data_IF_132445280045
#
_entry.id   IF_132445280045
#
_cell.length_a   1.000
_cell.length_b   1.000
_cell.length_c   1.000
_cell.angle_alpha   90.00
_cell.angle_beta   90.00
_cell.angle_gamma   90.00
#
_symmetry.space_group_name_H-M   'P 1'
#
loop_
_entity.id
_entity.type
_entity.pdbx_description
1 polymer ?
#
# COMPACT_ATOMS: atom_id res chain seq x y z
N UNK A 1 12.95 -1.05 8.64
CA UNK A 1 11.96 -1.31 7.80
C UNK A 1 12.34 -1.80 6.18
N UNK A 2 11.98 -3.22 6.03
CA UNK A 2 12.49 -4.00 4.84
C UNK A 2 11.54 -2.98 3.76
N UNK A 3 10.55 -3.58 3.44
CA UNK A 3 9.65 -2.81 2.29
C UNK A 3 9.46 -1.41 2.78
N UNK A 4 9.85 -1.14 1.21
CA UNK A 4 9.66 0.79 0.92
C UNK A 4 8.65 1.22 0.72
N UNK A 5 7.41 0.56 0.45
CA UNK A 5 6.25 0.65 -0.32
C UNK A 5 5.36 0.62 0.89
N UNK A 6 5.90 0.32 2.32
CA UNK A 6 4.69 0.11 3.91
C UNK A 6 4.05 0.77 3.60
N UNK A 7 2.59 0.92 3.96
CA UNK A 7 1.95 2.33 4.56
C UNK A 7 2.06 2.01 6.36
N UNK A 8 2.22 0.94 6.61
CA UNK A 8 2.44 0.32 8.13
C UNK A 8 2.71 -0.68 8.80
N UNK A 9 3.75 -1.08 10.13
CA UNK A 9 4.42 -1.94 10.20
C UNK A 9 3.33 -3.06 10.21
N UNK A 10 3.70 -4.30 9.90
CA UNK A 10 2.92 -5.85 9.84
C UNK A 10 3.02 -6.54 11.20
N UNK A 11 4.68 -6.61 12.04
CA UNK A 11 5.00 -7.28 12.64
C UNK A 11 4.63 -6.84 14.14
N UNK A 12 4.06 -5.47 14.66
CA UNK A 12 3.62 -4.59 15.93
C UNK A 12 2.22 -4.73 15.61
N UNK A 13 1.26 -4.90 14.58
CA UNK A 13 0.14 -4.98 14.27
C UNK A 13 -0.13 -6.23 14.60
N UNK A 14 0.19 -7.29 13.87
CA UNK A 14 -0.34 -8.50 14.18
C UNK A 14 0.35 -9.14 15.67
N UNK A 15 1.66 -8.52 16.23
CA UNK A 15 1.79 -8.92 17.52
C UNK A 15 0.37 -8.57 18.33
N UNK A 16 -0.24 -6.86 18.45
CA UNK A 16 -1.00 -6.63 19.17
C UNK A 16 -2.39 -7.45 18.52
N UNK A 17 -2.59 -7.73 17.62
CA UNK A 17 -4.22 -8.69 17.12
C UNK A 17 -4.11 -9.79 17.48
N UNK A 18 -2.97 -10.64 17.80
CA UNK A 18 -2.34 -12.00 18.52
C UNK A 18 -2.37 -11.53 19.80
N UNK A 19 -2.41 -10.87 20.65
CA UNK A 19 -2.30 -10.93 21.92
C UNK A 19 -3.94 -10.55 22.49
N UNK A 20 -4.23 -9.64 21.77
CA UNK A 20 -5.95 -9.79 22.05
C UNK A 20 -6.77 -11.06 21.75
N UNK A 21 -6.24 -12.00 20.45
CA UNK A 21 -6.91 -12.99 19.68
C UNK A 21 -6.17 -14.29 20.68
N UNK A 22 -5.49 -14.13 21.44
CA UNK A 22 -4.75 -15.79 22.11
C UNK A 22 -5.27 -16.56 22.67
N UNK A 23 -6.19 -16.08 23.16
CA UNK A 23 -7.47 -17.53 23.69
C UNK A 23 -8.19 -17.90 22.50
N UNK A 24 -8.85 -17.06 21.32
CA UNK A 24 -9.49 -18.33 20.68
C UNK A 24 -8.50 -18.59 19.68
N UNK A 25 -7.19 -18.73 19.54
CA UNK A 25 -5.78 -19.39 18.97
C UNK A 25 -5.66 -20.72 19.47
N UNK A 26 -5.55 -20.69 20.99
CA UNK A 26 -5.48 -21.78 21.79
C UNK A 26 -6.56 -22.76 21.84
N UNK A 27 -7.54 -22.64 21.76
CA UNK A 27 -9.08 -23.42 21.89
C UNK A 27 -9.85 -23.28 20.79
N UNK A 28 -10.61 -24.12 20.72
CA UNK A 28 -11.75 -24.23 19.32
C UNK A 28 -13.15 -23.72 19.55
N UNK A 29 -13.39 -22.58 20.05
CA UNK A 29 -14.68 -22.38 20.41
C UNK A 29 -15.22 -21.37 19.64
N UNK A 30 -14.47 -21.01 18.22
CA UNK A 30 -14.99 -20.51 17.04
C UNK A 30 -16.20 -21.52 16.06
N UNK A 31 -17.32 -20.83 15.85
CA UNK A 31 -18.28 -22.06 14.42
C UNK A 31 -17.45 -21.98 13.49
N UNK A 32 -16.39 -21.57 12.86
CA UNK A 32 -15.17 -22.40 11.55
C UNK A 32 -13.92 -21.83 11.82
N UNK A 33 -13.01 -22.34 10.80
CA UNK A 33 -11.91 -21.85 10.93
C UNK A 33 -11.61 -20.12 10.70
N UNK A 34 -11.64 -19.64 10.92
CA UNK A 34 -11.23 -18.08 11.09
C UNK A 34 -9.90 -17.52 9.98
N UNK A 35 -9.58 -17.40 9.20
CA UNK A 35 -8.32 -16.30 8.73
C UNK A 35 -8.39 -15.25 8.60
N UNK A 36 -7.49 -14.58 9.94
CA UNK A 36 -6.76 -13.00 9.66
C UNK A 36 -6.16 -12.83 8.41
N UNK A 37 -5.84 -12.02 7.68
CA UNK A 37 -4.79 -11.89 7.30
C UNK A 37 -4.50 -10.13 7.22
N UNK A 38 -3.27 -10.06 7.40
CA UNK A 38 -2.21 -8.42 7.11
C UNK A 38 -1.46 -8.44 6.36
N UNK A 39 -1.73 -6.90 5.52
CA UNK A 39 -0.94 -6.07 4.48
C UNK A 39 -0.34 -5.15 5.08
N UNK A 40 0.91 -4.97 4.38
CA UNK A 40 1.60 -3.30 4.95
C UNK A 40 0.99 -2.16 3.69
N UNK A 41 0.79 -3.06 2.79
CA UNK A 41 0.39 -1.73 1.74
C UNK A 41 -0.88 -2.53 0.60
N UNK A 42 -1.31 -1.82 -0.45
CA UNK A 42 -2.58 -2.25 -1.35
C UNK A 42 -1.99 -3.55 -2.05
N UNK A 43 -0.11 -3.48 -2.30
CA UNK A 43 0.13 -4.74 -3.09
C UNK A 43 0.16 -6.11 -2.66
N UNK A 44 0.01 -6.18 -1.34
CA UNK A 44 -1.39 -7.84 -0.52
C UNK A 44 -0.49 -8.79 -0.97
N UNK A 45 0.79 -8.57 -0.49
CA UNK A 45 2.14 -9.69 -0.28
C UNK A 45 1.54 -10.93 0.27
N UNK A 46 0.39 -11.89 -0.19
CA UNK A 46 -0.15 -12.64 0.53
C UNK A 46 -1.73 -12.98 0.49
N UNK A 47 -2.42 -13.38 0.86
CA UNK A 47 -3.79 -14.21 0.67
C UNK A 47 -5.11 -12.84 1.52
N UNK A 48 -4.26 -12.06 1.56
CA UNK A 48 -5.18 -10.52 2.05
C UNK A 48 -6.62 -10.71 1.32
N UNK A 49 -6.62 -10.37 0.31
CA UNK A 49 -8.14 -10.17 -0.57
C UNK A 49 -8.80 -11.43 -0.47
N UNK A 50 -8.43 -12.45 0.18
CA UNK A 50 -9.46 -13.56 0.00
C UNK A 50 -9.49 -14.19 1.77
N UNK A 51 -9.12 -13.57 2.54
CA UNK A 51 -8.99 -13.35 3.88
C UNK A 51 -10.44 -13.15 4.32
N UNK A 52 -10.89 -13.59 5.67
CA UNK A 52 -12.42 -13.89 6.69
C UNK A 52 -12.81 -12.25 6.79
N UNK A 53 -11.39 -12.30 7.78
CA UNK A 53 -11.26 -10.36 7.81
C UNK A 53 -9.46 -10.15 7.15
N UNK A 54 -9.58 -9.23 6.93
CA UNK A 54 -8.17 -8.30 5.88
C UNK A 54 -7.93 -6.99 6.94
N UNK A 55 -6.69 -6.73 6.89
CA UNK A 55 -6.08 -5.71 7.72
C UNK A 55 -5.45 -5.61 6.92
N UNK A 56 -5.48 -3.93 6.07
CA UNK A 56 -4.87 -3.43 5.08
C UNK A 56 -4.27 -1.75 5.82
N UNK A 57 -2.89 -1.83 4.98
CA UNK A 57 -2.34 -0.34 5.44
C UNK A 57 -2.72 0.47 3.85
N UNK A 58 -3.03 1.31 3.76
CA UNK A 58 -3.61 2.39 2.82
C UNK A 58 -2.83 3.69 3.03
N UNK A 59 -2.16 4.08 2.35
CA UNK A 59 -1.98 5.43 2.00
C UNK A 59 -3.87 6.71 1.68
N UNK A 60 -3.64 7.54 2.32
CA UNK A 60 -4.89 8.78 2.04
C UNK A 60 -4.38 9.86 1.46
N UNK A 61 -2.96 10.13 1.18
CA UNK A 61 -2.39 11.39 1.04
C UNK A 61 -1.77 10.86 -0.93
N UNK A 62 -1.41 11.79 -1.29
CA UNK A 62 -1.06 11.88 -2.81
C UNK A 62 0.46 11.97 -2.86
N UNK A 63 1.13 11.36 -3.52
CA UNK A 63 2.71 11.47 -3.35
C UNK A 63 2.86 12.82 -3.69
N UNK A 64 4.06 13.38 -2.80
CA UNK A 64 4.89 14.52 -3.34
C UNK A 64 5.64 14.39 -4.47
N UNK A 65 6.04 15.12 -5.45
CA UNK A 65 6.82 14.64 -6.49
C UNK A 65 8.15 15.34 -6.20
N UNK A 66 9.41 14.83 -6.22
CA UNK A 66 10.50 15.23 -6.59
C UNK A 66 11.15 15.41 -8.15
N UNK A 67 11.04 17.00 -8.63
CA UNK A 67 10.77 17.19 -10.26
C UNK A 67 12.22 17.15 -10.30
N UNK A 68 13.66 16.90 -9.17
CA UNK A 68 14.82 16.99 -9.77
C UNK A 68 15.31 15.54 -10.01
N UNK A 69 14.69 14.82 -9.55
CA UNK A 69 15.18 13.35 -9.56
C UNK A 69 14.84 12.57 -10.29
N UNK A 70 12.99 12.86 -10.28
CA UNK A 70 12.09 11.70 -11.05
C UNK A 70 13.19 11.40 -12.70
N UNK A 71 13.63 12.49 -12.90
CA UNK A 71 13.97 12.20 -14.44
C UNK A 71 15.71 11.36 -14.49
N UNK A 72 16.14 11.24 -13.48
CA UNK A 72 16.82 10.43 -13.43
C UNK A 72 16.64 8.66 -12.87
N UNK A 73 15.74 8.66 -12.46
CA UNK A 73 15.27 7.21 -11.74
C UNK A 73 14.03 6.61 -12.07
N UNK A 74 13.23 7.64 -13.47
CA UNK A 74 11.85 7.20 -13.81
C UNK A 74 11.81 7.27 -15.01
N UNK A 75 11.14 6.80 -15.84
CA UNK A 75 10.97 6.48 -17.56
C UNK A 75 9.24 7.21 -17.11
N UNK A 76 9.48 7.90 -17.59
CA UNK A 76 7.61 8.81 -17.45
C UNK A 76 6.70 8.30 -18.18
N UNK A 77 6.91 7.68 -19.48
CA UNK A 77 5.47 6.49 -19.98
C UNK A 77 5.49 5.65 -19.09
N UNK A 78 6.16 5.01 -18.53
CA UNK A 78 5.85 3.30 -17.66
C UNK A 78 5.13 4.49 -16.33
N UNK A 79 5.71 4.64 -15.77
CA UNK A 79 5.07 5.77 -14.24
C UNK A 79 3.96 5.94 -14.96
N UNK A 80 3.29 7.05 -16.10
CA UNK A 80 1.83 7.47 -16.22
C UNK A 80 1.16 6.21 -16.28
N UNK A 81 1.31 5.20 -17.03
CA UNK A 81 0.67 3.59 -17.30
C UNK A 81 0.21 3.06 -16.06
N UNK A 82 0.84 3.11 -15.08
CA UNK A 82 1.28 2.33 -13.75
C UNK A 82 0.18 3.33 -12.75
N UNK A 83 -0.75 4.20 -12.98
CA UNK A 83 -1.86 4.35 -12.24
C UNK A 83 -3.10 3.86 -13.15
N UNK A 84 -3.87 3.34 -12.09
CA UNK A 84 -5.21 2.73 -12.82
C UNK A 84 -6.40 3.79 -12.98
N UNK A 85 -6.39 5.18 -12.29
CA UNK A 85 -7.25 6.14 -12.74
C UNK A 85 -6.66 6.81 -13.56
N UNK A 86 -5.51 7.36 -13.88
CA UNK A 86 -5.05 7.99 -15.25
C UNK A 86 -4.64 9.38 -14.34
N UNK A 87 -4.79 9.39 -13.17
CA UNK A 87 -4.66 10.96 -12.42
C UNK A 87 -2.93 11.10 -13.03
N UNK A 88 -2.12 10.79 -13.15
CA UNK A 88 -0.58 11.31 -13.75
C UNK A 88 -1.14 11.62 -15.09
N UNK A 89 0.11 12.65 -15.13
CA UNK A 89 -0.13 13.16 -16.34
C UNK A 89 1.46 13.72 -16.50
N UNK A 90 2.23 13.66 -17.88
CA UNK A 90 3.15 14.01 -18.53
C UNK A 90 2.95 15.58 -18.26
N UNK A 91 4.47 16.30 -17.53
CA UNK A 91 4.49 17.41 -17.72
C UNK A 91 5.70 17.71 -17.70
N UNK A 92 6.36 19.77 -18.28
CA UNK A 92 8.04 20.03 -17.69
C UNK A 92 7.28 21.06 -16.86
N UNK A 93 8.29 20.60 -15.50
CA UNK A 93 8.17 21.57 -14.49
C UNK A 93 9.45 22.40 -14.10
N UNK A 94 10.20 23.27 -14.05
CA UNK A 94 10.96 23.94 -14.12
C UNK A 94 12.31 23.86 -15.26
N UNK A 95 11.98 23.07 -16.20
CA UNK A 95 12.49 22.79 -17.05
C UNK A 95 13.09 21.21 -17.29
N UNK A 96 11.54 20.98 -16.12
CA UNK A 96 12.49 19.26 -16.14
C UNK A 96 11.86 18.48 -16.42
N UNK A 97 11.68 17.50 -17.49
CA UNK A 97 10.70 15.83 -17.89
C UNK A 97 9.94 15.79 -16.58
N UNK A 98 9.18 15.85 -16.15
CA UNK A 98 8.06 15.87 -14.94
C UNK A 98 6.98 14.96 -15.25
N UNK A 99 6.17 14.82 -14.28
CA UNK A 99 4.61 14.94 -13.95
C UNK A 99 4.16 15.90 -12.89
N UNK A 100 2.81 15.72 -13.39
CA UNK A 100 1.41 16.27 -12.46
C UNK A 100 0.54 15.31 -11.97
N UNK A 101 0.40 15.36 -10.66
CA UNK A 101 -0.79 14.33 -9.93
C UNK A 101 -2.23 15.12 -10.02
N UNK A 102 -3.66 14.58 -10.54
CA UNK A 102 -4.93 15.12 -10.24
C UNK A 102 -5.33 15.04 -9.05
N UNK A 103 -5.18 15.22 -7.81
CA UNK A 103 -5.71 15.05 -6.60
C UNK A 103 -6.85 14.51 -6.44
N UNK A 104 -7.74 15.14 -7.17
CA UNK A 104 -9.64 14.62 -7.03
C UNK A 104 -10.06 13.04 -7.81
N UNK A 105 -8.20 12.52 -8.45
CA UNK A 105 -8.03 11.63 -8.99
C UNK A 105 -7.41 10.24 -9.03
N UNK A 106 -6.73 10.26 -7.51
CA UNK A 106 -5.81 9.68 -6.90
C UNK A 106 -6.00 9.27 -5.54
#
# INVERSE_FOLDING_TARGET
VHCHSAATDASGVVKAIMDDLHPYFTDMVLPGKLRIAFACCLNMCGAVHCSDIAVLGVHTRVPIIDHNELPRVCEVPTLVSSCPTGAIRPATVDGNKSVEIEDAQC
#
